data_IF_133615841691
#
_entry.id   IF_133615841691
#
_cell.length_a   1.000
_cell.length_b   1.000
_cell.length_c   1.000
_cell.angle_alpha   90.00
_cell.angle_beta   90.00
_cell.angle_gamma   90.00
#
_symmetry.space_group_name_H-M   'P 1'
#
loop_
_entity.id
_entity.type
_entity.pdbx_description
1 polymer ?
#
# COMPACT_ATOMS: atom_id res chain seq x y z
N UNK A 1 -19.81 11.78 2.51
CA UNK A 1 -20.38 10.32 1.20
C UNK A 1 -19.72 10.87 0.05
N UNK A 2 -19.30 9.68 -1.02
CA UNK A 2 -18.98 10.29 -2.14
C UNK A 2 -20.11 10.09 -2.83
N UNK A 3 -21.14 10.32 -3.16
CA UNK A 3 -22.16 9.89 -4.29
C UNK A 3 -22.19 9.19 -5.55
N UNK A 4 -20.90 10.61 -6.04
CA UNK A 4 -21.03 10.48 -7.65
C UNK A 4 -19.45 10.88 -7.78
N UNK A 5 -18.40 9.95 -6.81
CA UNK A 5 -17.06 10.07 -7.36
C UNK A 5 -17.07 9.42 -8.39
N UNK A 6 -17.34 8.74 -9.02
CA UNK A 6 -16.83 8.14 -10.40
C UNK A 6 -18.11 7.86 -11.28
N UNK A 7 -17.82 8.11 -12.53
CA UNK A 7 -19.00 8.16 -13.64
C UNK A 7 -19.60 6.77 -14.05
N UNK A 8 -18.53 5.79 -14.25
CA UNK A 8 -18.40 4.77 -14.35
C UNK A 8 -17.62 3.44 -13.88
N UNK A 9 -18.17 2.51 -13.60
CA UNK A 9 -17.55 1.00 -12.72
C UNK A 9 -16.15 1.17 -13.23
N UNK A 10 -15.90 1.24 -14.42
CA UNK A 10 -14.56 1.33 -14.66
C UNK A 10 -13.66 1.94 -13.83
N UNK A 11 -14.07 3.38 -14.02
CA UNK A 11 -13.48 4.58 -13.49
C UNK A 11 -13.42 4.27 -11.94
N UNK A 12 -14.63 3.32 -10.90
CA UNK A 12 -14.44 2.99 -9.91
C UNK A 12 -13.41 2.03 -9.52
N UNK A 13 -13.34 0.87 -10.67
CA UNK A 13 -12.09 -0.12 -10.28
C UNK A 13 -10.40 0.72 -10.41
N UNK A 14 -10.59 1.55 -11.38
CA UNK A 14 -9.41 2.10 -11.75
C UNK A 14 -8.59 2.62 -10.52
N UNK A 15 -9.62 4.07 -9.64
CA UNK A 15 -9.56 4.03 -8.40
C UNK A 15 -9.22 3.71 -7.35
N UNK A 16 -10.22 2.51 -7.12
CA UNK A 16 -9.77 1.59 -6.32
C UNK A 16 -8.30 0.74 -6.21
N UNK A 17 -8.33 0.41 -7.23
CA UNK A 17 -6.71 0.21 -7.69
C UNK A 17 -5.63 0.65 -7.79
N UNK A 18 -5.82 2.22 -7.77
CA UNK A 18 -4.65 2.90 -7.60
C UNK A 18 -4.58 3.41 -5.71
N UNK A 19 -5.69 3.41 -5.30
CA UNK A 19 -5.95 3.25 -4.06
C UNK A 19 -4.75 2.13 -2.83
N UNK A 20 -5.65 1.20 -3.74
CA UNK A 20 -5.14 -0.05 -3.24
C UNK A 20 -3.66 0.17 -2.77
N UNK A 21 -3.07 0.08 -4.35
CA UNK A 21 -1.32 0.55 -4.78
C UNK A 21 -1.11 1.56 -4.30
N UNK A 22 -1.29 2.72 -3.40
CA UNK A 22 -0.80 3.53 -3.09
C UNK A 22 -0.50 3.18 -1.22
N UNK A 23 -1.64 2.92 -0.88
CA UNK A 23 -1.58 2.06 0.28
C UNK A 23 -0.88 1.10 1.17
N UNK A 24 -0.43 -0.20 -0.56
CA UNK A 24 0.18 -0.99 0.13
C UNK A 24 1.81 -0.87 -0.31
N UNK A 25 2.24 0.37 -1.09
CA UNK A 25 3.49 0.55 -2.09
C UNK A 25 4.19 1.92 -1.96
N UNK A 26 3.24 2.86 -1.56
CA UNK A 26 3.87 4.14 -1.28
C UNK A 26 4.18 4.87 -0.05
N UNK A 27 2.28 4.42 0.77
CA UNK A 27 2.20 5.08 1.83
C UNK A 27 2.68 4.54 3.24
N UNK A 28 4.13 5.14 4.20
CA UNK A 28 4.48 4.72 5.09
C UNK A 28 3.67 4.46 6.09
N UNK A 29 3.65 3.19 6.94
CA UNK A 29 2.46 2.85 8.29
C UNK A 29 3.80 2.66 9.69
N UNK A 30 3.34 3.73 10.73
CA UNK A 30 3.80 3.41 11.89
C UNK A 30 3.63 2.46 12.43
N UNK A 31 2.87 1.43 12.29
CA UNK A 31 2.64 0.11 12.70
C UNK A 31 3.83 -0.91 11.93
N UNK A 32 4.39 -0.64 11.18
CA UNK A 32 5.85 -1.02 9.89
C UNK A 32 6.83 -0.25 10.33
N UNK A 33 6.81 0.56 11.54
CA UNK A 33 7.85 1.16 11.97
C UNK A 33 8.58 2.27 10.60
N UNK A 34 7.40 2.99 10.13
CA UNK A 34 7.54 3.81 9.03
C UNK A 34 7.98 3.04 7.66
N UNK A 35 7.74 2.10 7.21
CA UNK A 35 8.15 1.11 6.14
C UNK A 35 6.70 1.19 5.25
N UNK A 36 6.28 0.98 4.26
CA UNK A 36 5.26 0.35 3.72
C UNK A 36 4.77 -0.78 3.94
N UNK A 37 4.19 -1.67 3.46
CA UNK A 37 3.25 -3.16 3.73
C UNK A 37 4.17 -3.99 3.23
N UNK A 38 4.40 -3.32 1.54
CA UNK A 38 5.26 -4.33 0.75
C UNK A 38 6.90 -4.33 1.37
N UNK A 39 7.08 -2.95 1.68
CA UNK A 39 8.69 -2.95 2.35
C UNK A 39 8.36 -4.66 3.33
N UNK A 40 7.71 -3.77 4.42
CA UNK A 40 7.98 -4.32 5.85
C UNK A 40 7.63 -5.99 5.48
N UNK A 41 6.86 -6.24 4.61
CA UNK A 41 6.95 -7.76 4.01
C UNK A 41 7.96 -8.35 3.38
N UNK A 42 8.74 -7.95 2.68
CA UNK A 42 9.90 -8.73 1.86
C UNK A 42 10.92 -8.44 3.09
N UNK A 43 11.03 -7.62 3.82
CA UNK A 43 12.10 -7.42 4.97
C UNK A 43 11.66 -8.87 5.97
N UNK A 44 10.45 -8.84 6.35
CA UNK A 44 10.18 -10.25 6.73
C UNK A 44 11.23 -11.87 6.42
N UNK A 45 10.53 -11.79 4.79
CA UNK A 45 10.81 -12.39 3.85
C UNK A 45 12.31 -13.09 4.10
N UNK A 46 13.06 -11.66 4.08
CA UNK A 46 14.68 -11.25 3.69
C UNK A 46 15.01 -11.56 5.44
N UNK A 47 15.19 -12.80 6.32
CA UNK A 47 15.87 -12.55 7.76
C UNK A 47 16.86 -11.45 7.91
N UNK A 48 17.13 -10.12 8.55
CA UNK A 48 18.35 -9.52 8.62
C UNK A 48 19.00 -10.26 8.84
N UNK A 49 20.49 -10.45 7.59
CA UNK A 49 21.58 -10.77 8.47
C UNK A 49 21.89 -9.73 8.94
N UNK A 50 21.76 -9.53 9.98
CA UNK A 50 22.37 -8.25 11.33
C UNK A 50 23.83 -8.87 11.29
N UNK A 51 24.74 -8.31 10.15
CA UNK A 51 25.73 -7.79 10.33
C UNK A 51 26.58 -6.87 11.13
N UNK A 52 26.70 -7.38 12.28
CA UNK A 52 27.86 -6.98 13.23
C UNK A 52 27.61 -7.20 14.93
#
# INVERSE_FOLDING_TARGET
MYLNAFETGSEARLGIGKWLAYCNVERPHSIHGILTPKEAYETKKTPMRLAA
#
